data_IF_381596850626
#
_entry.id   IF_381596850626
#
_cell.length_a   1.000
_cell.length_b   1.000
_cell.length_c   1.000
_cell.angle_alpha   90.00
_cell.angle_beta   90.00
_cell.angle_gamma   90.00
#
_symmetry.space_group_name_H-M   'P 1'
#
loop_
_entity.id
_entity.type
_entity.pdbx_description
1 polymer ?
#
# COMPACT_ATOMS: atom_id res chain seq x y z
N UNK A 1 -40.84 -3.39 -0.86
CA UNK A 1 -39.71 -4.50 -1.53
C UNK A 1 -39.90 -5.40 -0.65
N UNK A 2 -40.26 -6.39 -0.84
CA UNK A 2 -40.14 -7.56 -0.07
C UNK A 2 -38.92 -8.21 0.10
N UNK A 3 -39.31 -9.72 1.15
CA UNK A 3 -37.65 -9.71 1.83
C UNK A 3 -36.53 -9.96 0.58
N UNK A 4 -36.90 -10.80 -0.63
CA UNK A 4 -36.45 -11.35 -1.34
C UNK A 4 -35.24 -9.80 -1.63
N UNK A 5 -35.85 -9.32 -1.97
CA UNK A 5 -35.34 -7.88 -2.74
C UNK A 5 -34.39 -7.40 -1.80
N UNK A 6 -34.16 -6.89 -0.45
CA UNK A 6 -34.15 -6.75 0.79
C UNK A 6 -32.62 -8.02 0.80
N UNK A 7 -32.63 -8.77 0.93
CA UNK A 7 -31.86 -10.12 1.02
C UNK A 7 -30.68 -10.37 -0.73
N UNK A 8 -31.27 -9.82 -1.68
CA UNK A 8 -30.58 -9.52 -2.77
C UNK A 8 -30.09 -8.23 -2.90
N UNK A 9 -30.21 -7.43 -2.13
CA UNK A 9 -29.80 -5.93 -2.13
C UNK A 9 -28.43 -5.85 -0.91
N UNK A 10 -28.58 -6.71 -0.11
CA UNK A 10 -27.26 -7.11 1.31
C UNK A 10 -26.28 -8.12 0.47
N UNK A 11 -26.86 -9.05 -0.20
CA UNK A 11 -25.73 -10.16 -1.08
C UNK A 11 -24.70 -9.29 -1.94
N UNK A 12 -25.71 -8.36 -2.48
CA UNK A 12 -24.62 -7.32 -3.75
C UNK A 12 -23.95 -6.22 -2.86
N UNK A 13 -24.04 -5.66 -1.95
CA UNK A 13 -23.78 -4.66 -1.14
C UNK A 13 -21.92 -5.51 0.00
N UNK A 14 -22.00 -6.90 -0.15
CA UNK A 14 -21.10 -7.88 0.77
C UNK A 14 -20.16 -8.22 0.11
N UNK A 15 -19.77 -7.76 -1.47
CA UNK A 15 -18.79 -8.30 -2.74
C UNK A 15 -17.42 -7.94 -2.83
N UNK A 16 -17.23 -6.14 -2.01
CA UNK A 16 -16.05 -5.52 -1.45
C UNK A 16 -14.87 -6.36 -0.34
N UNK A 17 -14.75 -7.24 -0.43
CA UNK A 17 -13.39 -7.52 0.12
C UNK A 17 -12.27 -6.84 -0.05
N UNK A 18 -11.77 -6.40 0.58
CA UNK A 18 -10.12 -5.67 0.44
C UNK A 18 -9.21 -6.19 0.97
N UNK A 19 -8.26 -6.66 0.27
CA UNK A 19 -7.35 -7.69 1.23
C UNK A 19 -6.43 -6.69 2.20
N UNK A 20 -6.72 -6.92 3.29
CA UNK A 20 -5.73 -5.83 3.97
C UNK A 20 -5.18 -6.93 5.11
N UNK A 21 -3.39 -6.60 5.22
CA UNK A 21 -2.33 -7.45 5.77
C UNK A 21 -2.15 -6.77 6.97
N UNK A 22 -2.19 -7.37 8.48
CA UNK A 22 -1.26 -6.60 9.38
C UNK A 22 -0.15 -7.09 9.73
N UNK A 23 0.65 -6.07 9.65
CA UNK A 23 2.42 -6.41 9.76
C UNK A 23 2.81 -5.95 10.60
N UNK A 24 2.92 -6.41 11.82
CA UNK A 24 3.53 -5.86 13.40
C UNK A 24 4.95 -5.46 13.43
N UNK A 25 5.99 -4.90 13.65
CA UNK A 25 7.08 -4.24 13.39
C UNK A 25 7.53 -3.23 14.51
N UNK A 26 8.93 -3.88 15.08
CA UNK A 26 9.62 -3.44 16.33
C UNK A 26 10.70 -2.32 16.07
N UNK A 27 10.25 -1.12 16.39
CA UNK A 27 10.94 0.16 16.27
C UNK A 27 12.63 -0.20 16.31
N UNK A 28 13.39 0.54 15.50
CA UNK A 28 14.86 -0.08 15.43
C UNK A 28 15.18 -1.14 14.26
N UNK A 29 13.90 -2.04 14.20
CA UNK A 29 14.36 -3.23 13.51
C UNK A 29 14.10 -2.89 12.07
N UNK A 30 15.33 -3.60 10.83
CA UNK A 30 14.86 -4.03 9.35
C UNK A 30 12.94 -4.24 9.09
N UNK A 31 12.72 -3.56 8.43
CA UNK A 31 11.74 -4.24 7.98
C UNK A 31 11.40 -4.03 6.38
N UNK A 32 11.41 -5.24 5.50
CA UNK A 32 11.03 -5.35 4.60
C UNK A 32 9.22 -5.44 3.98
N UNK A 33 8.74 -5.04 3.17
CA UNK A 33 7.37 -5.11 3.22
C UNK A 33 7.33 -5.43 1.32
N UNK A 34 6.49 -6.48 0.96
CA UNK A 34 6.42 -7.23 -0.10
C UNK A 34 5.12 -7.47 -0.79
N UNK A 35 4.35 -6.64 -1.95
CA UNK A 35 3.15 -6.60 -2.55
C UNK A 35 3.33 -7.80 -3.61
N UNK A 36 4.32 -7.91 -3.67
CA UNK A 36 4.50 -9.17 -4.96
C UNK A 36 5.37 -8.90 -6.29
N UNK A 37 4.71 -9.41 -7.21
CA UNK A 37 5.26 -8.21 -8.84
C UNK A 37 4.74 -7.48 -9.13
N UNK A 38 5.78 -6.58 -9.98
CA UNK A 38 5.24 -5.61 -10.80
C UNK A 38 5.21 -3.85 -9.58
N UNK A 39 5.62 -3.90 -8.77
CA UNK A 39 6.04 -2.85 -7.87
C UNK A 39 7.04 -1.99 -7.98
N UNK A 40 7.11 -0.89 -8.36
CA UNK A 40 8.17 0.31 -8.75
C UNK A 40 7.45 1.23 -7.88
N UNK A 41 6.36 2.00 -7.64
CA UNK A 41 6.06 2.64 -6.33
C UNK A 41 5.53 2.16 -5.44
N UNK A 42 5.98 2.65 -4.22
CA UNK A 42 4.55 2.52 -3.36
C UNK A 42 4.29 3.87 -2.67
N UNK A 43 2.99 3.54 -2.43
CA UNK A 43 1.60 4.67 -1.76
C UNK A 43 1.54 4.24 -0.42
N UNK A 44 1.69 5.42 0.51
CA UNK A 44 1.60 4.91 1.45
C UNK A 44 0.42 6.19 2.96
N UNK A 45 -0.50 5.98 3.04
CA UNK A 45 -1.31 6.62 3.86
C UNK A 45 -0.85 6.55 5.34
N UNK A 46 -0.39 7.70 6.11
CA UNK A 46 -0.15 7.68 7.52
C UNK A 46 -1.17 7.62 8.52
N UNK A 47 -0.91 7.36 9.24
CA UNK A 47 -2.26 7.60 10.78
C UNK A 47 -2.64 9.06 11.07
N UNK A 48 -2.10 10.28 10.55
CA UNK A 48 -2.69 11.45 10.21
C UNK A 48 -3.01 11.51 8.62
N UNK A 49 -3.76 10.91 7.96
CA UNK A 49 -4.18 10.64 6.74
C UNK A 49 -3.52 11.49 5.74
N UNK A 50 -1.60 11.85 5.89
CA UNK A 50 -1.17 12.13 4.88
C UNK A 50 -0.83 11.06 4.17
N UNK A 51 -0.99 11.34 2.62
CA UNK A 51 -0.87 10.37 1.14
C UNK A 51 0.85 10.32 0.83
N UNK A 52 1.74 10.04 0.54
CA UNK A 52 3.18 9.91 0.50
C UNK A 52 3.52 8.76 -0.29
N UNK A 53 4.26 8.99 -1.17
CA UNK A 53 4.98 7.86 -2.33
C UNK A 53 6.48 8.19 -2.25
N UNK A 54 7.05 6.91 -2.17
CA UNK A 54 8.48 6.54 -3.24
C UNK A 54 8.51 5.40 -4.16
N UNK A 55 9.26 5.38 -4.57
CA UNK A 55 9.84 5.19 -6.01
C UNK A 55 11.06 4.29 -5.76
N UNK A 56 11.22 3.06 -6.67
CA UNK A 56 12.36 2.86 -7.05
C UNK A 56 13.15 3.49 -8.41
N UNK A 57 14.21 3.23 -8.22
CA UNK A 57 14.88 4.46 -8.92
C UNK A 57 16.32 4.11 -9.69
N UNK A 58 16.77 4.02 -10.81
CA UNK A 58 17.39 3.40 -11.81
C UNK A 58 18.78 3.79 -11.12
N UNK A 59 20.16 3.57 -11.44
CA UNK A 59 21.38 4.59 -11.05
C UNK A 59 21.53 5.37 -12.41
N UNK A 60 21.52 6.78 -11.93
CA UNK A 60 21.60 8.27 -12.14
C UNK A 60 20.10 8.85 -12.89
N UNK A 61 19.35 8.15 -11.90
CA UNK A 61 18.03 8.95 -11.51
C UNK A 61 18.35 10.34 -10.16
N UNK A 62 17.30 10.82 -10.40
CA UNK A 62 17.75 12.57 -8.88
C UNK A 62 16.39 12.69 -8.36
N UNK A 63 15.38 12.09 -9.25
CA UNK A 63 13.84 12.65 -8.22
C UNK A 63 14.00 12.53 -6.51
N UNK A 64 13.34 13.28 -5.93
CA UNK A 64 13.43 13.18 -4.46
C UNK A 64 12.88 11.94 -4.08
N UNK A 65 11.64 11.83 -4.67
CA UNK A 65 10.90 10.16 -4.44
C UNK A 65 11.72 8.99 -4.90
N UNK A 66 12.83 9.04 -5.06
CA UNK A 66 13.82 7.80 -5.46
C UNK A 66 14.97 7.28 -4.10
N UNK A 67 14.45 8.70 -2.77
CA UNK A 67 15.49 8.32 -1.74
C UNK A 67 14.91 8.55 -0.45
N UNK A 68 13.27 9.12 -0.75
CA UNK A 68 12.79 9.37 0.55
C UNK A 68 10.92 9.60 0.17
N UNK A 69 10.17 9.37 1.23
CA UNK A 69 9.11 9.19 0.88
C UNK A 69 8.45 10.51 0.46
N UNK A 70 8.03 11.08 -0.70
CA UNK A 70 7.12 12.39 -0.53
C UNK A 70 5.76 12.59 -1.07
N UNK A 71 5.18 13.98 -0.29
CA UNK A 71 4.14 14.08 -0.59
C UNK A 71 3.37 14.44 -1.92
N UNK A 72 2.11 14.50 -2.41
CA UNK A 72 2.15 14.73 -3.37
C UNK A 72 2.04 15.94 -4.38
N UNK A 73 2.73 17.10 -3.03
CA UNK A 73 3.34 17.92 -4.05
C UNK A 73 4.59 18.06 -4.30
N UNK A 74 5.28 17.03 -4.07
CA UNK A 74 7.00 16.89 -4.29
C UNK A 74 7.47 17.01 -2.96
N UNK A 75 6.98 17.44 -2.40
CA UNK A 75 8.37 17.86 -1.22
C UNK A 75 8.31 16.61 -0.12
N UNK A 76 9.52 16.36 0.61
CA UNK A 76 9.81 15.86 1.46
C UNK A 76 9.00 15.40 2.21
N UNK A 77 8.48 14.31 3.03
CA UNK A 77 7.38 13.85 4.03
C UNK A 77 8.27 14.23 4.68
N UNK A 78 7.46 14.54 6.27
CA UNK A 78 8.00 15.32 7.58
C UNK A 78 6.94 14.50 8.45
N UNK A 79 7.53 13.34 9.84
CA UNK A 79 8.91 13.06 9.54
C UNK A 79 9.49 12.31 8.76
N UNK A 80 10.91 12.57 8.24
CA UNK A 80 11.22 11.98 7.60
C UNK A 80 11.50 10.37 8.00
N UNK A 81 11.98 9.56 6.65
CA UNK A 81 11.54 7.96 7.13
C UNK A 81 12.70 7.33 6.19
N UNK A 82 13.50 6.38 6.82
CA UNK A 82 14.62 5.88 6.27
C UNK A 82 14.44 4.86 5.69
N UNK A 83 13.89 4.98 4.62
CA UNK A 83 13.58 3.65 3.45
C UNK A 83 14.02 3.96 1.94
N UNK A 84 13.67 2.46 0.94
CA UNK A 84 14.21 2.91 -0.47
C UNK A 84 13.43 1.27 -0.69
N UNK A 85 12.85 1.62 -2.19
CA UNK A 85 11.95 0.49 -2.68
C UNK A 85 13.60 -0.19 -3.48
N UNK A 86 13.74 -1.78 -3.43
CA UNK A 86 15.06 -2.33 -3.99
C UNK A 86 14.75 -2.64 -5.83
N UNK A 87 15.52 -2.97 -6.37
CA UNK A 87 15.26 -3.45 -7.80
C UNK A 87 14.25 -4.53 -7.99
N UNK A 88 13.46 -5.83 -7.17
CA UNK A 88 12.48 -6.30 -7.13
C UNK A 88 11.27 -5.72 -6.96
N UNK A 89 11.72 -4.48 -6.30
CA UNK A 89 10.08 -3.86 -6.06
C UNK A 89 9.35 -4.11 -4.43
N UNK A 90 10.59 -4.31 -3.38
CA UNK A 90 10.50 -4.08 -2.18
C UNK A 90 10.71 -3.41 -1.40
N UNK A 91 9.08 -2.91 -0.59
CA UNK A 91 10.21 -1.60 0.55
C UNK A 91 10.96 -1.67 1.84
N UNK A 92 12.25 -1.23 2.19
CA UNK A 92 12.80 -1.93 2.88
C UNK A 92 13.00 -0.09 3.75
N UNK A 93 12.73 -0.89 5.14
CA UNK A 93 13.13 0.36 5.93
C UNK A 93 14.31 -0.11 7.04
N UNK A 94 15.23 0.69 7.30
CA UNK A 94 16.34 0.53 7.85
C UNK A 94 17.20 1.98 8.83
N UNK A 95 16.46 1.70 10.08
CA UNK A 95 15.74 1.36 10.64
C UNK A 95 14.19 1.56 10.31
N UNK A 96 13.17 0.93 10.52
CA UNK A 96 11.63 0.88 11.18
C UNK A 96 11.83 2.35 12.22
N UNK A 97 11.13 3.16 11.96
CA UNK A 97 10.52 3.81 13.35
C UNK A 97 8.78 3.98 13.60
N UNK A 98 8.40 4.38 14.70
CA UNK A 98 7.33 4.69 15.10
C UNK A 98 6.40 5.65 14.02
N UNK A 99 6.47 6.35 13.26
CA UNK A 99 5.83 7.45 12.64
C UNK A 99 5.74 7.03 11.45
N UNK A 100 6.53 5.53 10.94
CA UNK A 100 6.27 5.12 10.05
C UNK A 100 5.10 4.37 9.19
N UNK A 101 4.56 4.43 10.51
CA UNK A 101 3.11 3.36 10.18
C UNK A 101 2.02 4.01 9.64
N UNK A 102 1.33 3.40 9.18
CA UNK A 102 0.37 3.37 8.06
C UNK A 102 -0.06 2.53 7.44
N UNK A 103 -1.25 2.80 6.25
CA UNK A 103 -1.59 1.74 5.08
C UNK A 103 -0.60 2.05 3.98
N UNK A 104 0.11 1.05 3.85
CA UNK A 104 1.11 0.86 2.35
C UNK A 104 0.17 -0.52 1.30
N UNK A 105 0.54 0.42 -0.15
CA UNK A 105 -0.09 -0.48 -1.32
C UNK A 105 0.88 0.42 -2.58
N UNK A 106 0.44 -0.23 -3.71
CA UNK A 106 1.11 0.36 -5.08
C UNK A 106 0.11 0.61 -6.07
N UNK A 107 0.47 1.73 -6.31
CA UNK A 107 -0.48 2.17 -7.65
C UNK A 107 -0.69 1.62 -8.89
N UNK A 108 1.04 1.05 -8.84
CA UNK A 108 1.03 0.26 -10.53
C UNK A 108 0.57 -0.99 -10.10
N UNK A 109 -0.32 -2.02 -8.77
CA UNK A 109 -0.74 -3.13 -9.21
C UNK A 109 -2.13 -2.74 -9.63
N UNK A 110 -2.80 -3.29 -10.50
CA UNK A 110 -4.33 -3.44 -10.98
C UNK A 110 -5.19 -4.20 -10.19
N UNK A 111 -6.55 -4.12 -10.13
CA UNK A 111 -6.94 -5.30 -9.19
C UNK A 111 -7.21 -6.57 -10.26
N UNK A 112 -7.24 -7.45 -9.74
CA UNK A 112 -7.09 -8.73 -9.88
C UNK A 112 -9.12 -9.18 -10.68
N UNK A 113 -9.07 -8.98 -12.00
CA UNK A 113 -10.65 -9.01 -12.43
C UNK A 113 -10.68 -10.82 -12.95
N UNK A 114 -12.01 -10.64 -12.58
CA UNK A 114 -12.03 -12.53 -13.41
C UNK A 114 -13.72 -12.08 -14.19
N UNK A 115 -13.75 -12.41 -14.83
CA UNK A 115 -14.87 -12.30 -16.37
C UNK A 115 -15.63 -13.50 -16.78
N UNK A 116 -16.73 -13.50 -16.16
CA UNK A 116 -17.99 -15.17 -16.38
C UNK A 116 -18.81 -14.79 -17.21
N UNK A 117 -19.11 -15.06 -18.21
CA UNK A 117 -20.68 -14.57 -18.73
C UNK A 117 -21.22 -13.31 -19.25
N UNK A 118 -19.94 -12.03 -19.08
CA UNK A 118 -19.95 -10.98 -18.78
C UNK A 118 -20.39 -10.44 -17.32
N UNK A 119 -20.09 -10.98 -16.26
CA UNK A 119 -19.90 -10.89 -15.02
C UNK A 119 -18.71 -10.61 -14.73
N UNK A 120 -18.41 -9.40 -14.43
CA UNK A 120 -16.78 -8.85 -13.94
C UNK A 120 -16.78 -9.07 -12.40
N UNK A 121 -16.06 -9.79 -11.74
CA UNK A 121 -15.67 -9.96 -10.63
C UNK A 121 -14.58 -9.55 -10.32
N UNK A 122 -14.04 -8.17 -9.28
CA UNK A 122 -12.64 -7.56 -9.49
C UNK A 122 -12.39 -7.71 -7.60
N UNK A 123 -10.94 -7.67 -7.41
CA UNK A 123 -10.41 -7.58 -6.27
C UNK A 123 -9.28 -6.93 -6.10
N UNK A 124 -9.95 -5.99 -4.83
CA UNK A 124 -8.64 -5.46 -4.73
C UNK A 124 -6.97 -5.81 -4.58
N UNK A 125 -6.00 -5.07 -5.09
CA UNK A 125 -5.04 -6.13 -4.40
C UNK A 125 -4.59 -5.27 -2.79
N UNK A 126 -3.45 -6.16 -2.55
CA UNK A 126 -3.00 -6.04 -1.33
C UNK A 126 -2.48 -4.60 -0.45
N UNK A 127 -3.14 -4.69 0.49
CA UNK A 127 -2.57 -3.56 1.15
C UNK A 127 -2.56 -3.45 2.55
N UNK A 128 -1.23 -3.46 2.76
CA UNK A 128 -0.52 -3.66 4.03
C UNK A 128 -0.29 -2.30 4.99
N UNK A 129 -1.09 -2.94 6.29
CA UNK A 129 -1.51 -2.09 7.71
C UNK A 129 0.34 -2.39 8.57
N UNK A 130 0.74 -1.57 8.36
CA UNK A 130 1.86 -1.76 8.67
C UNK A 130 1.65 -0.67 10.56
N UNK A 131 2.33 -1.68 11.56
CA UNK A 131 1.70 -1.29 13.00
C UNK A 131 2.95 -1.76 13.82
N UNK A 132 3.45 -0.78 15.07
CA UNK A 132 4.10 -1.34 16.28
C UNK A 132 3.24 -2.44 16.94
N UNK A 133 4.95 -3.23 17.06
CA UNK A 133 4.38 -4.58 17.74
C UNK A 133 4.43 -3.70 19.27
N UNK A 134 3.29 -4.25 20.47
CA UNK A 134 3.05 -4.14 21.23
C UNK A 134 4.06 -4.25 22.59
#
# INVERSE_FOLDING_TARGET
MTLAQILFALLLICYAYASKVFYQAKVGDRVVLDLGRDVVTWKRVRNNGEEEHIKYCKAGETDPCCKDFVTKDGKPATPPTKAHVDEEGKLIFDPFVATDVGLYSSPDQKPKEVSHDGVVSAVLNTHISLVVEE
#
